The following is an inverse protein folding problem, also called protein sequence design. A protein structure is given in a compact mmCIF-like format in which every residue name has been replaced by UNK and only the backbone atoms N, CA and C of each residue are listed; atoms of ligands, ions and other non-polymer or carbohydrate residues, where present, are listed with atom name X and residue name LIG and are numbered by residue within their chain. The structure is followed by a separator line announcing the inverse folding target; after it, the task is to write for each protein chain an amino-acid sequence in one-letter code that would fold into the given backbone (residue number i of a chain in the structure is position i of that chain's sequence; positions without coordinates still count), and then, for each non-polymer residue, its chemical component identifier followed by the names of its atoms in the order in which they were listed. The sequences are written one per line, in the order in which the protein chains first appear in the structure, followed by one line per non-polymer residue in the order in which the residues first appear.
data_IF_449919612734
#
_entry.id   IF_449919612734
#
_cell.length_a   1.000
_cell.length_b   1.000
_cell.length_c   1.000
_cell.angle_alpha   90.00
_cell.angle_beta   90.00
_cell.angle_gamma   90.00
#
_symmetry.space_group_name_H-M   'P 1'
#
loop_
_entity.id
_entity.type
_entity.pdbx_description
1 polymer ?
#
# COMPACT_ATOMS: atom_id res chain seq x y z
N UNK A 1 8.99 54.53 28.48
CA UNK A 1 8.06 52.98 28.34
C UNK A 1 7.98 52.42 27.22
N UNK A 2 9.14 50.94 26.78
CA UNK A 2 8.46 50.35 25.32
C UNK A 2 7.20 49.46 25.52
N UNK A 3 6.74 50.05 24.78
CA UNK A 3 5.24 49.55 24.44
C UNK A 3 5.76 47.93 24.13
N UNK A 4 5.36 46.92 25.06
CA UNK A 4 5.49 45.36 24.78
C UNK A 4 4.33 45.04 23.88
N UNK A 5 5.03 44.96 22.29
CA UNK A 5 4.03 44.44 21.38
C UNK A 5 4.00 42.64 22.11
N UNK A 6 2.16 42.56 21.35
CA UNK A 6 1.81 41.17 21.84
C UNK A 6 2.23 40.33 20.34
N UNK A 7 2.19 39.34 20.71
CA UNK A 7 2.66 38.07 19.76
C UNK A 7 1.87 38.43 18.21
N UNK A 8 0.54 38.92 18.78
CA UNK A 8 -0.45 39.21 17.11
C UNK A 8 -0.23 40.23 16.55
N UNK A 9 0.22 41.24 17.58
CA UNK A 9 0.53 42.59 16.69
C UNK A 9 1.63 42.41 16.04
N UNK A 10 2.94 41.40 16.59
CA UNK A 10 4.24 41.25 15.90
C UNK A 10 3.89 40.52 14.18
N UNK A 11 2.98 39.39 14.42
CA UNK A 11 2.59 38.40 13.53
C UNK A 11 1.63 39.71 12.62
N UNK A 12 1.15 40.22 12.68
CA UNK A 12 0.33 41.53 11.54
C UNK A 12 1.08 42.32 11.10
N UNK A 13 2.23 42.80 11.84
CA UNK A 13 2.86 43.69 11.58
C UNK A 13 4.01 43.01 10.34
N UNK A 14 4.13 41.83 10.53
CA UNK A 14 5.15 40.94 10.36
C UNK A 14 4.61 40.53 8.55
N UNK A 15 3.38 40.21 8.59
CA UNK A 15 2.57 40.42 6.92
C UNK A 15 2.55 41.40 6.30
N UNK A 16 2.95 42.77 7.05
CA UNK A 16 2.79 43.91 6.04
C UNK A 16 3.88 43.56 5.37
N UNK A 17 5.31 43.39 4.86
CA UNK A 17 6.52 43.80 4.81
C UNK A 17 6.75 42.74 3.57
N UNK A 18 7.37 42.93 2.36
CA UNK A 18 7.04 41.71 1.12
C UNK A 18 8.23 40.99 1.28
N UNK A 19 9.31 41.41 2.78
CA UNK A 19 10.37 40.69 2.86
C UNK A 19 9.44 39.17 3.99
N UNK A 20 8.52 39.76 4.93
CA UNK A 20 7.73 38.74 5.77
C UNK A 20 6.74 38.00 5.40
N UNK A 21 6.65 38.25 4.19
CA UNK A 21 5.47 37.30 3.20
C UNK A 21 6.50 36.11 2.52
N UNK A 22 7.35 37.46 1.94
CA UNK A 22 7.99 35.92 1.45
C UNK A 22 9.35 34.49 2.07
N UNK A 23 9.20 35.44 3.35
CA UNK A 23 9.85 34.07 4.19
C UNK A 23 8.52 33.07 4.82
N UNK A 24 7.06 33.55 4.95
CA UNK A 24 6.30 33.04 5.35
C UNK A 24 6.04 32.10 4.27
N UNK A 25 5.60 31.86 2.88
CA UNK A 25 5.36 31.52 2.15
C UNK A 25 6.69 30.21 1.52
N UNK A 26 7.71 31.32 1.58
CA UNK A 26 8.95 30.36 1.35
C UNK A 26 8.97 28.88 2.62
N UNK A 27 8.97 29.57 4.12
CA UNK A 27 8.55 28.36 5.60
C UNK A 27 7.35 27.28 4.57
N UNK A 28 6.19 27.42 4.43
CA UNK A 28 5.19 26.61 3.93
C UNK A 28 5.70 26.22 2.87
N UNK A 29 6.47 26.50 2.31
CA UNK A 29 6.18 25.88 0.70
C UNK A 29 7.52 24.57 1.12
N UNK A 30 8.94 24.97 2.39
CA UNK A 30 9.56 23.92 2.94
C UNK A 30 8.97 23.04 3.50
N UNK A 31 7.72 23.41 4.10
CA UNK A 31 7.01 22.03 4.90
C UNK A 31 6.13 20.75 3.88
N UNK A 32 5.65 21.96 3.03
CA UNK A 32 4.40 21.29 1.81
C UNK A 32 5.83 20.16 1.35
N UNK A 33 6.39 20.56 1.01
CA UNK A 33 7.65 19.73 -0.12
C UNK A 33 8.13 19.16 0.86
N UNK A 34 8.74 19.13 1.96
CA UNK A 34 9.19 18.16 3.04
C UNK A 34 8.00 17.49 3.69
N UNK A 35 6.67 17.81 3.50
CA UNK A 35 5.49 16.51 3.96
C UNK A 35 5.18 15.52 2.48
N UNK A 36 5.41 16.64 1.51
CA UNK A 36 5.48 16.06 -0.21
C UNK A 36 6.25 14.22 -0.38
N UNK A 37 7.68 14.76 0.20
CA UNK A 37 8.82 14.21 0.22
C UNK A 37 8.87 12.81 1.20
N UNK A 38 8.40 13.00 2.60
CA UNK A 38 8.75 12.44 3.70
C UNK A 38 7.34 11.44 3.27
N UNK A 39 6.26 11.64 2.73
CA UNK A 39 5.14 10.35 2.31
C UNK A 39 5.53 9.59 1.38
N UNK A 40 6.18 9.90 0.45
CA UNK A 40 6.77 9.35 -0.39
C UNK A 40 7.88 7.86 0.30
N UNK A 41 8.58 8.54 1.67
CA UNK A 41 9.52 7.47 1.98
C UNK A 41 9.21 6.66 3.05
N UNK A 42 8.05 6.87 3.72
CA UNK A 42 7.40 5.82 3.97
C UNK A 42 6.22 5.22 3.12
N UNK A 43 6.88 4.11 2.63
CA UNK A 43 6.20 2.77 2.10
C UNK A 43 4.53 2.48 2.54
N UNK A 44 3.89 2.41 2.14
CA UNK A 44 2.48 1.91 3.30
C UNK A 44 2.83 1.01 3.94
N UNK A 45 2.70 1.13 5.31
CA UNK A 45 2.79 -0.18 6.29
C UNK A 45 2.50 -1.01 5.81
N UNK A 46 1.05 -1.19 5.20
CA UNK A 46 0.01 -1.92 4.88
C UNK A 46 0.60 -2.87 3.13
N UNK A 47 1.05 -4.44 3.74
CA UNK A 47 0.81 -4.90 1.78
C UNK A 47 -0.11 -4.77 1.11
N UNK A 48 0.43 -4.22 -0.29
CA UNK A 48 -0.73 -4.06 -1.04
C UNK A 48 -0.62 -5.48 -1.98
N UNK A 49 -1.44 -6.20 -2.54
CA UNK A 49 -1.97 -6.96 -3.18
C UNK A 49 -2.44 -6.56 -4.31
N UNK A 50 -1.65 -6.40 -5.34
CA UNK A 50 -1.78 -5.93 -6.55
C UNK A 50 -2.76 -6.58 -7.82
N UNK A 51 -2.30 -7.81 -7.55
CA UNK A 51 -3.66 -9.37 -8.32
C UNK A 51 -3.33 -10.44 -7.64
N UNK A 52 -4.40 -10.84 -7.78
CA UNK A 52 -4.56 -12.37 -7.67
C UNK A 52 -5.68 -12.92 -8.00
N UNK A 53 -5.23 -13.92 -9.20
CA UNK A 53 -6.03 -14.22 -10.33
C UNK A 53 -6.04 -15.72 -10.65
N UNK A 54 -6.58 -16.45 -11.59
CA UNK A 54 -6.66 -17.96 -11.85
C UNK A 54 -6.96 -18.07 -13.37
N UNK A 55 -6.33 -18.31 -13.79
CA UNK A 55 -6.71 -18.62 -15.40
C UNK A 55 -6.65 -20.09 -16.07
N UNK A 56 -7.76 -20.64 -16.31
CA UNK A 56 -9.05 -20.35 -16.47
C UNK A 56 -9.64 -20.40 -14.96
N UNK A 57 -10.72 -19.69 -14.41
CA UNK A 57 -11.47 -19.79 -12.83
C UNK A 57 -12.29 -20.92 -13.29
N UNK A 58 -12.88 -21.30 -14.44
CA UNK A 58 -13.48 -22.45 -14.28
C UNK A 58 -13.07 -24.32 -15.31
N UNK A 59 -13.14 -24.99 -14.51
CA UNK A 59 -12.54 -26.29 -14.80
C UNK A 59 -13.34 -27.13 -14.93
N UNK A 60 -13.21 -27.66 -16.68
CA UNK A 60 -13.56 -29.51 -16.40
C UNK A 60 -12.68 -30.56 -15.11
N UNK A 61 -13.06 -31.36 -14.91
CA UNK A 61 -12.15 -32.37 -14.39
C UNK A 61 -11.38 -33.06 -15.27
N UNK A 62 -10.50 -32.99 -14.36
CA UNK A 62 -9.22 -33.17 -14.62
C UNK A 62 -8.30 -32.35 -15.71
N UNK A 63 -8.89 -30.82 -15.84
CA UNK A 63 -7.98 -29.83 -16.16
C UNK A 63 -6.79 -28.90 -15.27
N UNK A 64 -6.22 -28.01 -15.39
CA UNK A 64 -5.18 -27.36 -14.39
C UNK A 64 -5.62 -25.64 -14.75
N UNK A 65 -5.60 -25.13 -13.48
CA UNK A 65 -5.59 -23.52 -14.20
C UNK A 65 -4.20 -23.16 -13.57
N UNK A 66 -3.74 -21.60 -13.63
CA UNK A 66 -2.69 -21.07 -13.75
C UNK A 66 -3.25 -19.70 -12.97
N UNK A 67 -2.28 -20.32 -11.29
CA UNK A 67 -3.06 -19.01 -10.07
C UNK A 67 -1.88 -18.25 -10.37
N UNK A 68 -1.99 -16.92 -10.17
CA UNK A 68 -0.76 -15.82 -10.50
C UNK A 68 -1.33 -14.53 -9.64
N UNK A 69 -0.10 -13.97 -9.19
CA UNK A 69 -0.39 -13.22 -8.21
C UNK A 69 0.93 -11.87 -8.10
N UNK A 70 0.74 -11.24 -7.62
CA UNK A 70 1.89 -10.19 -7.22
C UNK A 70 1.41 -9.18 -5.64
N UNK A 71 2.58 -8.80 -5.12
CA UNK A 71 2.05 -8.75 -3.89
C UNK A 71 3.58 -7.33 -3.76
N UNK A 72 3.16 -6.28 -3.22
CA UNK A 72 3.89 -5.00 -2.66
C UNK A 72 4.18 -4.79 -1.31
N UNK A 73 5.64 -4.54 -0.94
CA UNK A 73 5.30 -4.37 0.56
C UNK A 73 5.07 -5.56 1.27
N UNK A 74 5.26 -6.62 0.97
CA UNK A 74 4.74 -7.69 2.22
C UNK A 74 6.75 -7.96 2.35
N UNK A 75 6.88 -8.89 3.47
CA UNK A 75 7.96 -9.44 4.08
C UNK A 75 7.42 -11.01 3.71
N UNK A 76 6.40 -11.63 3.15
CA UNK A 76 5.65 -13.08 3.38
C UNK A 76 4.87 -12.66 2.94
N UNK A 77 4.24 -14.05 1.79
CA UNK A 77 3.54 -14.16 1.36
C UNK A 77 3.41 -15.87 1.33
N UNK A 78 1.83 -16.05 1.91
CA UNK A 78 1.54 -17.39 2.08
C UNK A 78 -0.13 -18.04 1.09
N UNK A 79 0.10 -18.99 0.53
CA UNK A 79 -1.46 -19.15 -0.39
C UNK A 79 -1.47 -20.67 0.31
N UNK A 80 -2.49 -20.29 1.03
CA UNK A 80 -3.32 -22.06 1.64
C UNK A 80 -3.61 -23.00 0.41
N UNK A 81 -4.04 -24.49 0.46
CA UNK A 81 -4.44 -25.42 -0.34
C UNK A 81 -3.18 -26.28 -0.49
N UNK A 82 -2.50 -26.33 0.54
CA UNK A 82 -1.01 -27.04 0.47
C UNK A 82 0.27 -26.38 -0.29
N UNK A 83 -0.38 -25.22 -0.95
CA UNK A 83 0.92 -24.45 -1.65
C UNK A 83 1.79 -23.43 -0.96
N UNK A 84 1.66 -23.22 0.13
CA UNK A 84 2.73 -22.56 1.28
C UNK A 84 3.30 -21.09 0.90
N UNK A 85 4.22 -21.27 1.72
CA UNK A 85 5.11 -19.72 1.25
C UNK A 85 5.49 -19.43 -0.04
N UNK A 86 5.24 -18.61 -0.63
CA UNK A 86 5.90 -18.20 -1.93
C UNK A 86 6.34 -16.34 -2.35
N UNK A 87 7.07 -16.22 -3.06
CA UNK A 87 7.36 -15.18 -3.61
C UNK A 87 6.57 -14.45 -4.05
N UNK A 88 6.92 -13.00 -3.69
CA UNK A 88 5.83 -11.55 -3.57
C UNK A 88 5.32 -11.50 -4.95
N UNK A 89 5.77 -12.15 -6.15
CA UNK A 89 5.31 -12.50 -7.54
C UNK A 89 5.76 -13.88 -8.26
N UNK A 90 4.53 -14.26 -8.71
CA UNK A 90 4.87 -15.68 -9.48
C UNK A 90 3.36 -16.05 -9.75
N UNK A 91 3.61 -17.69 -10.68
CA UNK A 91 2.36 -18.10 -10.92
C UNK A 91 2.96 -19.82 -10.38
N UNK A 92 1.32 -20.60 -10.55
CA UNK A 92 1.64 -21.79 -10.33
C UNK A 92 0.71 -22.74 -10.84
N UNK A 93 0.60 -23.68 -11.42
CA UNK A 93 -0.21 -24.89 -12.08
C UNK A 93 -1.12 -25.66 -10.88
N UNK A 94 -1.92 -25.15 -10.84
CA UNK A 94 -3.20 -26.27 -9.89
C UNK A 94 -3.85 -26.83 -10.32
N UNK A 95 -4.56 -28.13 -9.62
CA UNK A 95 -5.54 -28.81 -10.72
C UNK A 95 -6.66 -30.00 -9.86
N UNK A 96 -7.67 -28.75 -9.30
CA UNK A 96 -8.04 -28.76 -7.87
C UNK A 96 -8.94 -30.30 -8.17
N UNK A 97 -9.11 -30.75 -7.44
CA UNK A 97 -10.67 -31.83 -7.66
C UNK A 97 -12.08 -31.70 -7.11
N UNK A 98 -12.19 -30.33 -6.66
CA UNK A 98 -13.39 -29.73 -6.09
C UNK A 98 -13.52 -28.75 -6.07
N UNK A 99 -14.45 -27.73 -6.28
CA UNK A 99 -14.46 -26.47 -6.07
C UNK A 99 -13.72 -26.37 -4.89
N UNK A 100 -12.50 -25.39 -4.94
CA UNK A 100 -11.38 -24.66 -3.75
C UNK A 100 -11.07 -23.40 -3.82
N UNK A 101 -11.26 -22.72 -2.62
CA UNK A 101 -10.94 -21.51 -2.87
C UNK A 101 -9.27 -21.32 -2.32
N UNK A 102 -8.76 -20.60 -2.61
CA UNK A 102 -7.51 -20.53 -3.01
C UNK A 102 -7.23 -18.94 -1.59
N UNK A 103 -6.41 -18.94 -0.76
CA UNK A 103 -6.35 -17.67 -0.18
C UNK A 103 -4.81 -17.56 -0.02
N UNK A 104 -4.60 -16.01 -0.60
CA UNK A 104 -3.41 -15.24 -0.42
C UNK A 104 -2.88 -14.61 0.66
N UNK A 105 -2.56 -14.55 1.70
CA UNK A 105 -2.05 -14.11 2.55
C UNK A 105 -0.47 -13.44 2.66
N UNK A 106 -0.53 -12.14 2.91
CA UNK A 106 0.83 -10.71 2.74
C UNK A 106 0.45 -10.09 3.95
N UNK A 107 2.51 -10.87 4.70
CA UNK A 107 2.46 -9.86 5.85
C UNK A 107 3.79 -9.14 5.68
N UNK A 108 3.24 -8.20 6.43
CA UNK A 108 4.60 -6.88 6.55
C UNK A 108 4.62 -6.82 7.89
N UNK A 109 5.58 -7.72 8.94
CA UNK A 109 5.40 -7.47 10.36
C UNK A 109 4.37 -7.39 11.03
N UNK A 110 3.55 -6.89 11.94
CA UNK A 110 2.59 -6.98 12.53
C UNK A 110 1.53 -6.82 12.11
N UNK A 111 1.52 -6.14 10.43
CA UNK A 111 0.29 -6.13 9.71
C UNK A 111 0.27 -7.00 8.72
N UNK A 112 -1.03 -7.36 7.95
CA UNK A 112 -1.36 -8.34 7.25
C UNK A 112 -2.36 -7.39 6.41
N UNK A 113 -2.51 -8.40 4.91
CA UNK A 113 -3.87 -8.42 4.10
C UNK A 113 -4.17 -9.76 3.51
N UNK A 114 -5.58 -10.42 3.46
CA UNK A 114 -5.73 -11.56 2.74
C UNK A 114 -6.97 -11.07 1.72
N UNK A 115 -6.44 -12.17 0.44
CA UNK A 115 -7.72 -11.99 -0.51
C UNK A 115 -8.11 -13.47 -0.80
N UNK A 116 -9.28 -13.61 -1.25
CA UNK A 116 -9.87 -15.16 -1.37
C UNK A 116 -9.88 -15.43 -2.72
N UNK A 117 -9.69 -16.19 -3.32
CA UNK A 117 -9.85 -16.21 -5.28
C UNK A 117 -10.93 -18.14 -5.08
N UNK A 118 -12.26 -18.01 -5.66
CA UNK A 118 -12.28 -19.24 -6.40
C UNK A 118 -12.41 -19.81 -7.46
N UNK A 119 -11.37 -21.09 -7.14
CA UNK A 119 -11.72 -21.76 -8.15
C UNK A 119 -12.86 -22.97 -8.82
N UNK A 120 -13.89 -23.12 -9.37
CA UNK A 120 -14.85 -24.10 -9.40
C UNK A 120 -14.45 -24.67 -10.48
N UNK A 121 -15.29 -26.19 -10.17
CA UNK A 121 -15.38 -27.14 -11.32
C UNK A 121 -16.97 -26.95 -11.97
N UNK A 122 -16.73 -26.89 -12.95
CA UNK A 122 -17.89 -26.90 -14.27
C UNK A 122 -18.36 -28.29 -14.68
#
# INVERSE_FOLDING_TARGET
MAQKKTYWEMQKSFWKTPLGIVIWFGALLAILAGGILALNFLGSPYPVIEFFDAEPEFLAPGQSSVLSWRVVGASLVEIDQDIGPVALEGSISISPSEDTIYRLIAVNGSRNRSVELKVSLS
#
